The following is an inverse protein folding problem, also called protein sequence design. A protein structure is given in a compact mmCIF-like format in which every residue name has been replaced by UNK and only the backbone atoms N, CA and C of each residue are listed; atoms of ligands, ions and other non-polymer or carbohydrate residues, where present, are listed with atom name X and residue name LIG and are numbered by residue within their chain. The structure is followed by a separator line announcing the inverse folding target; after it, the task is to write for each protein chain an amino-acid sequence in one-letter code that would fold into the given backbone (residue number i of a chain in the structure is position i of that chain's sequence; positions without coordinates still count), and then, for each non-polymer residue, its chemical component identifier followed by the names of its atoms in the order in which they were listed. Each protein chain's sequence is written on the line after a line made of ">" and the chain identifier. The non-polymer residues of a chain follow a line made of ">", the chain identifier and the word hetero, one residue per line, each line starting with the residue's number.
data_IF_030295723732
#
_entry.id   IF_030295723732
#
_cell.length_a   1.000
_cell.length_b   1.000
_cell.length_c   1.000
_cell.angle_alpha   90.00
_cell.angle_beta   90.00
_cell.angle_gamma   90.00
#
_symmetry.space_group_name_H-M   'P 1'
#
loop_
_entity.id
_entity.type
_entity.pdbx_description
1 polymer ?
#
# COMPACT_ATOMS: atom_id res chain seq x y z
N UNK A 1 -10.49 29.89 14.36
CA UNK A 1 -9.72 29.53 15.12
C UNK A 1 -8.45 28.51 14.63
N UNK A 2 -7.37 29.63 13.96
CA UNK A 2 -6.49 28.92 12.56
C UNK A 2 -5.59 28.46 13.69
N UNK A 3 -5.35 27.10 14.13
CA UNK A 3 -3.80 26.48 14.62
C UNK A 3 -2.80 26.65 13.65
N UNK A 4 -1.90 27.56 13.59
CA UNK A 4 -0.44 27.47 12.73
C UNK A 4 0.34 26.50 13.30
N UNK A 5 0.19 25.58 12.57
CA UNK A 5 1.19 24.22 12.89
C UNK A 5 2.43 24.70 12.03
N UNK A 6 3.03 25.15 13.04
CA UNK A 6 4.75 26.05 13.45
C UNK A 6 5.30 24.97 12.35
N UNK A 7 5.52 24.92 10.96
CA UNK A 7 5.89 24.70 10.12
C UNK A 7 6.42 25.44 9.28
N UNK A 8 7.65 26.47 9.87
CA UNK A 8 8.38 27.58 8.92
C UNK A 8 8.22 29.23 9.48
N UNK A 9 8.88 29.80 10.24
CA UNK A 9 9.42 30.65 10.51
C UNK A 9 10.36 30.78 9.59
N UNK A 10 10.91 31.74 8.82
CA UNK A 10 12.25 31.77 7.73
C UNK A 10 12.55 30.87 6.64
N UNK A 11 12.27 31.44 5.58
CA UNK A 11 12.56 30.77 4.22
C UNK A 11 11.04 30.00 3.89
N UNK A 12 10.12 30.24 3.50
CA UNK A 12 8.99 29.00 3.08
C UNK A 12 9.17 29.46 1.96
N UNK A 13 9.47 27.77 1.29
CA UNK A 13 9.65 27.82 0.15
C UNK A 13 8.02 27.71 -0.87
N UNK A 14 7.95 28.66 -1.84
CA UNK A 14 6.96 28.30 -2.84
C UNK A 14 6.18 27.37 -2.75
N UNK A 15 4.42 27.60 -2.99
CA UNK A 15 3.97 26.29 -2.88
C UNK A 15 4.36 25.86 -4.54
N UNK A 16 5.18 26.32 -5.50
CA UNK A 16 5.33 25.98 -6.98
C UNK A 16 6.80 25.13 -6.68
N UNK A 17 7.20 25.94 -5.63
CA UNK A 17 9.01 24.94 -5.58
C UNK A 17 8.62 23.28 -4.92
N UNK A 18 7.66 23.54 -4.43
CA UNK A 18 7.61 22.05 -3.39
C UNK A 18 7.32 20.68 -4.37
N UNK A 19 8.25 19.75 -4.23
CA UNK A 19 8.06 18.68 -5.15
C UNK A 19 6.41 18.30 -5.31
N UNK A 20 5.73 17.84 -6.19
CA UNK A 20 4.42 17.17 -6.16
C UNK A 20 4.83 16.14 -6.73
N UNK A 21 4.61 15.05 -5.39
CA UNK A 21 5.21 13.34 -5.42
C UNK A 21 3.69 12.31 -5.10
N UNK A 22 3.16 11.57 -6.40
CA UNK A 22 2.50 11.00 -6.42
C UNK A 22 2.29 9.79 -5.74
N UNK A 23 1.38 10.29 -4.86
CA UNK A 23 1.12 8.55 -3.70
C UNK A 23 -0.08 7.69 -4.13
N UNK A 24 0.09 6.48 -3.79
CA UNK A 24 -0.61 5.20 -3.71
C UNK A 24 -0.49 4.36 -2.23
N UNK A 25 -2.08 3.61 -2.51
CA UNK A 25 -1.47 2.53 -1.09
C UNK A 25 -2.50 1.59 -1.37
N UNK A 26 -2.49 0.34 -1.11
CA UNK A 26 -2.18 -0.55 -1.34
C UNK A 26 -2.70 -1.30 0.27
N UNK A 27 -3.49 -2.26 0.24
CA UNK A 27 -3.99 -3.98 0.99
C UNK A 27 -3.16 -4.76 1.31
N UNK A 28 -2.83 -5.25 2.49
CA UNK A 28 -2.45 -7.09 2.67
C UNK A 28 -3.86 -7.10 3.35
N UNK A 29 -4.38 -7.79 2.74
CA UNK A 29 -5.50 -8.79 3.11
C UNK A 29 -5.38 -10.05 3.38
N UNK A 30 -5.53 -11.21 4.65
CA UNK A 30 -5.43 -12.69 4.52
C UNK A 30 -6.63 -12.88 4.84
N UNK A 31 -7.04 -14.39 4.52
CA UNK A 31 -7.71 -15.13 5.36
C UNK A 31 -7.46 -15.75 6.88
N UNK A 32 -7.93 -16.70 7.45
CA UNK A 32 -7.33 -17.17 8.58
C UNK A 32 -6.45 -18.00 8.35
N UNK A 33 -6.49 -18.35 7.07
CA UNK A 33 -5.01 -19.72 6.77
C UNK A 33 -4.08 -18.87 6.60
N UNK A 34 -3.56 -17.69 6.78
CA UNK A 34 -2.57 -16.74 6.42
C UNK A 34 -2.36 -16.43 4.34
N UNK A 35 -3.40 -17.31 3.94
CA UNK A 35 -3.11 -16.82 2.40
C UNK A 35 -3.50 -15.18 2.14
N UNK A 36 -3.23 -14.96 1.23
CA UNK A 36 -2.55 -13.18 0.54
C UNK A 36 -3.79 -13.63 -0.07
N UNK A 37 -4.80 -12.31 0.14
CA UNK A 37 -5.57 -11.76 -1.44
C UNK A 37 -4.42 -11.11 -2.71
N UNK A 38 -4.33 -11.53 -3.75
CA UNK A 38 -4.02 -11.15 -4.65
C UNK A 38 -4.76 -11.21 -6.53
N UNK A 39 -4.42 -10.06 -6.29
CA UNK A 39 -5.84 -9.54 -8.13
C UNK A 39 -4.92 -9.58 -9.30
N UNK A 40 -5.41 -10.05 -10.36
CA UNK A 40 -4.46 -10.10 -11.86
C UNK A 40 -5.79 -9.09 -12.50
N UNK A 41 -4.75 -7.58 -12.58
CA UNK A 41 -5.14 -6.82 -13.44
C UNK A 41 -5.47 -7.26 -15.15
N UNK A 42 -6.10 -6.45 -15.72
CA UNK A 42 -6.62 -6.90 -17.41
C UNK A 42 -5.22 -6.09 -18.30
N UNK A 43 -5.14 -4.90 -17.34
CA UNK A 43 -4.16 -4.01 -18.21
C UNK A 43 -2.59 -4.08 -18.04
N UNK A 44 -2.52 -5.18 -17.23
CA UNK A 44 -0.80 -5.40 -16.98
C UNK A 44 -0.54 -7.11 -16.70
N UNK A 45 0.98 -6.85 -17.08
CA UNK A 45 1.02 -8.52 -16.59
C UNK A 45 1.28 -8.71 -15.59
N UNK A 46 1.34 -10.39 -14.74
CA UNK A 46 1.68 -10.27 -13.30
C UNK A 46 0.34 -9.73 -12.13
N UNK A 47 0.76 -10.27 -11.13
CA UNK A 47 -0.28 -10.22 -10.00
C UNK A 47 0.07 -9.18 -8.97
N UNK A 48 -0.73 -8.42 -8.46
CA UNK A 48 -0.54 -7.42 -7.26
C UNK A 48 -1.69 -7.16 -6.49
N UNK A 49 -1.47 -6.94 -5.80
CA UNK A 49 -2.67 -6.66 -4.20
C UNK A 49 -3.95 -6.04 -4.73
N UNK A 50 -4.43 -5.58 -3.60
CA UNK A 50 -5.78 -4.30 -3.90
C UNK A 50 -5.25 -2.80 -3.65
N UNK A 51 -5.47 -2.00 -4.30
CA UNK A 51 -4.72 -0.57 -3.99
C UNK A 51 -4.27 0.27 -5.58
N UNK A 52 -4.78 1.33 -5.29
CA UNK A 52 -4.24 2.15 -6.47
C UNK A 52 -3.52 4.08 -6.25
N UNK A 53 -3.59 4.74 -6.89
CA UNK A 53 -2.81 5.93 -6.58
C UNK A 53 -4.02 6.47 -6.13
N UNK A 54 -3.81 7.38 -5.13
CA UNK A 54 -4.60 8.61 -4.34
C UNK A 54 -5.19 10.14 -4.94
N UNK A 55 -5.81 9.84 -4.93
CA UNK A 55 -6.64 11.34 -5.63
C UNK A 55 -6.52 12.79 -5.22
N UNK A 56 -6.82 13.78 -6.26
CA UNK A 56 -5.87 14.96 -5.54
C UNK A 56 -7.11 15.94 -5.30
N UNK A 57 -7.86 15.32 -4.67
CA UNK A 57 -9.24 16.34 -4.06
C UNK A 57 -9.07 16.13 -2.53
N UNK A 58 -7.74 16.06 -2.23
CA UNK A 58 -7.53 16.13 -0.55
C UNK A 58 -7.83 14.40 0.26
N UNK A 59 -7.74 13.44 -0.35
CA UNK A 59 -8.11 12.73 0.09
C UNK A 59 -6.75 11.65 0.54
N UNK A 60 -6.72 11.25 1.64
CA UNK A 60 -5.46 11.04 2.46
C UNK A 60 -4.85 9.13 1.94
N UNK A 61 -4.02 8.55 2.27
CA UNK A 61 -3.26 7.63 1.54
C UNK A 61 -4.40 6.28 2.45
N UNK A 62 -5.29 6.43 3.38
CA UNK A 62 -5.83 5.42 4.30
C UNK A 62 -7.21 5.09 3.32
N UNK A 63 -8.06 7.12 2.93
CA UNK A 63 -8.87 6.71 2.09
C UNK A 63 -8.74 6.15 0.72
N UNK A 64 -7.15 6.48 -0.02
CA UNK A 64 -7.34 5.68 -1.15
C UNK A 64 -7.45 4.03 -1.15
N UNK A 65 -6.42 3.76 0.26
CA UNK A 65 -6.87 2.46 0.35
C UNK A 65 -7.64 1.47 0.24
N UNK A 66 -8.76 2.34 0.99
CA UNK A 66 -10.11 1.92 1.25
C UNK A 66 -10.99 2.17 0.02
N UNK A 67 -11.06 3.29 -0.47
CA UNK A 67 -11.86 2.96 -1.78
C UNK A 67 -11.46 2.31 -2.97
N UNK A 68 -10.26 2.17 -3.28
CA UNK A 68 -9.67 0.85 -4.19
C UNK A 68 -9.95 -0.02 -3.63
N UNK A 69 -9.94 -0.98 -2.44
CA UNK A 69 -9.69 -2.29 -1.85
C UNK A 69 -11.38 -2.53 -2.59
N UNK A 70 -12.32 -1.06 -2.02
CA UNK A 70 -14.06 -1.09 -2.25
C UNK A 70 -14.38 -1.42 -4.08
N UNK A 71 -13.57 -0.89 -4.35
CA UNK A 71 -13.94 -1.00 -6.01
C UNK A 71 -13.27 -2.23 -7.10
N UNK A 72 -11.80 -2.59 -6.48
CA UNK A 72 -11.07 -3.59 -7.10
C UNK A 72 -12.26 -4.83 -6.53
N UNK A 73 -12.38 -5.20 -5.38
CA UNK A 73 -12.76 -6.38 -4.94
C UNK A 73 -14.25 -6.63 -4.18
N UNK A 74 -14.89 -5.26 -4.22
CA UNK A 74 -15.95 -5.41 -3.47
C UNK A 74 -16.15 -5.24 -2.13
N UNK A 75 -14.86 -5.37 -1.29
CA UNK A 75 -14.68 -5.32 0.03
C UNK A 75 -14.91 -3.84 0.56
N UNK A 76 -16.16 -3.82 1.65
CA UNK A 76 -15.89 -2.25 2.29
C UNK A 76 -16.03 -3.20 3.87
N UNK A 77 -15.05 -2.27 4.51
CA UNK A 77 -14.59 -3.08 5.81
C UNK A 77 -14.72 -2.02 7.22
N UNK A 78 -15.83 -0.93 6.54
CA UNK A 78 -16.15 0.35 7.35
C UNK A 78 -15.06 1.00 7.90
N UNK A 79 -15.27 2.03 8.87
CA UNK A 79 -14.72 3.20 9.11
C UNK A 79 -13.86 2.42 10.78
N UNK A 80 -14.59 2.02 10.99
CA UNK A 80 -14.01 1.35 12.26
C UNK A 80 -12.72 0.38 12.40
N UNK A 81 -12.55 -0.63 10.80
CA UNK A 81 -11.66 -1.44 11.13
C UNK A 81 -10.26 -0.76 11.18
N UNK A 82 -9.49 -1.60 12.55
CA UNK A 82 -8.09 -1.14 12.65
C UNK A 82 -7.14 -1.88 11.91
N UNK A 83 -6.56 -1.03 10.98
CA UNK A 83 -5.63 -1.56 10.48
C UNK A 83 -4.35 -0.97 10.52
N UNK A 84 -2.93 -1.69 10.04
CA UNK A 84 -1.79 -1.28 10.54
C UNK A 84 -1.14 -0.71 9.21
N UNK A 85 -0.25 0.41 9.25
CA UNK A 85 0.79 0.67 8.17
C UNK A 85 1.84 -0.08 8.46
N UNK A 86 2.19 -0.96 7.29
CA UNK A 86 3.03 -1.76 7.53
C UNK A 86 4.61 -1.81 6.96
N UNK A 87 4.10 -0.74 5.45
CA UNK A 87 5.90 -0.30 4.50
C UNK A 87 4.86 1.02 3.94
N UNK A 88 6.32 1.72 4.02
CA UNK A 88 6.48 3.06 3.34
C UNK A 88 7.59 2.84 2.46
N UNK A 89 7.39 3.27 1.12
CA UNK A 89 8.21 2.35 0.15
C UNK A 89 8.88 4.12 -0.90
N UNK A 90 9.62 4.80 -0.75
CA UNK A 90 9.73 6.31 -1.60
C UNK A 90 10.53 5.63 -2.79
N UNK A 91 9.53 5.47 -4.48
CA UNK A 91 10.71 5.58 -5.02
C UNK A 91 10.89 7.07 -5.79
N UNK A 92 12.10 6.21 -6.05
CA UNK A 92 12.77 7.39 -6.77
C UNK A 92 12.56 7.98 -8.14
N UNK A 93 12.21 9.32 -8.76
CA UNK A 93 12.33 9.64 -10.15
C UNK A 93 12.44 9.20 -11.08
N UNK A 94 12.37 8.82 -11.76
CA UNK A 94 13.58 8.03 -13.26
C UNK A 94 13.28 9.25 -14.74
N UNK A 95 13.94 9.21 -15.49
CA UNK A 95 13.61 9.48 -17.13
C UNK A 95 12.06 8.70 -17.49
N UNK A 96 10.64 9.35 -17.76
CA UNK A 96 9.41 8.95 -17.99
C UNK A 96 8.80 8.31 -16.62
N UNK A 97 9.53 8.85 -15.67
CA UNK A 97 8.34 8.29 -14.43
C UNK A 97 8.52 8.81 -13.24
N UNK A 98 7.48 9.65 -12.78
CA UNK A 98 7.53 10.60 -11.65
C UNK A 98 7.95 9.98 -10.26
N UNK A 99 8.06 8.75 -10.04
CA UNK A 99 8.40 8.59 -8.81
C UNK A 99 6.97 8.27 -7.84
N UNK A 100 7.43 8.22 -6.45
CA UNK A 100 6.11 8.56 -5.71
C UNK A 100 6.36 7.85 -4.27
N UNK A 101 5.11 8.05 -3.54
CA UNK A 101 5.55 7.17 -2.65
C UNK A 101 4.36 6.27 -2.56
N UNK A 102 4.63 4.66 -1.54
CA UNK A 102 3.51 3.94 -1.88
C UNK A 102 3.58 3.61 -0.05
N UNK A 103 2.23 3.26 0.62
CA UNK A 103 1.95 3.17 1.61
C UNK A 103 1.21 1.77 1.38
N UNK A 104 1.51 0.87 2.83
CA UNK A 104 0.98 -0.77 2.34
C UNK A 104 0.09 -0.77 3.72
N UNK A 105 -1.17 -1.11 3.98
CA UNK A 105 -1.45 -1.49 5.30
C UNK A 105 -1.87 -2.72 5.22
N UNK A 106 -1.72 -2.95 6.37
CA UNK A 106 -1.88 -4.49 6.79
C UNK A 106 -3.52 -4.24 7.75
N UNK A 107 -4.19 -4.60 6.75
CA UNK A 107 -5.68 -5.28 7.25
C UNK A 107 -5.82 -6.19 7.93
N UNK A 108 -5.04 -7.46 7.98
CA UNK A 108 -5.14 -8.44 9.36
C UNK A 108 -5.87 -9.58 8.33
N UNK A 109 -6.62 -10.49 9.19
CA UNK A 109 -7.42 -11.39 8.64
C UNK A 109 -8.77 -11.48 8.52
N UNK A 110 -9.53 -11.94 7.34
CA UNK A 110 -10.68 -12.19 7.54
C UNK A 110 -11.11 -13.60 7.22
N UNK A 111 -12.54 -14.00 7.40
CA UNK A 111 -13.32 -14.55 7.40
C UNK A 111 -13.56 -14.97 6.09
N UNK A 112 -14.07 -16.31 5.82
CA UNK A 112 -14.83 -16.59 4.46
C UNK A 112 -16.03 -16.38 4.59
N UNK A 113 -17.31 -15.65 5.39
CA UNK A 113 -18.08 -15.12 5.42
C UNK A 113 -18.07 -13.52 4.17
N UNK A 114 -17.17 -12.76 5.15
CA UNK A 114 -16.48 -11.59 4.33
C UNK A 114 -15.32 -11.66 2.96
N UNK A 115 -15.06 -12.76 2.53
CA UNK A 115 -13.88 -13.30 1.52
C UNK A 115 -14.80 -13.82 0.80
N UNK A 116 -15.82 -14.40 0.56
CA UNK A 116 -16.93 -15.26 -0.13
C UNK A 116 -17.65 -13.85 -0.52
N UNK A 117 -17.91 -12.86 -0.35
CA UNK A 117 -18.77 -11.45 -1.03
C UNK A 117 -17.81 -10.82 -1.77
N UNK A 118 -16.03 -11.35 -2.02
CA UNK A 118 -15.34 -10.76 -2.85
C UNK A 118 -16.17 -10.89 -4.36
N UNK A 119 -16.27 -9.76 -5.07
CA UNK A 119 -16.81 -9.35 -6.32
C UNK A 119 -15.50 -8.36 -6.79
N UNK A 120 -15.22 -9.18 -7.54
CA UNK A 120 -13.82 -8.15 -8.64
C UNK A 120 -14.70 -7.07 -9.87
N UNK A 121 -14.09 -5.91 -10.07
CA UNK A 121 -14.60 -4.95 -11.34
C UNK A 121 -14.08 -5.59 -12.13
N UNK A 122 -14.58 -6.16 -13.07
CA UNK A 122 -14.03 -6.85 -14.95
C UNK A 122 -13.49 -6.19 -15.61
N UNK A 123 -13.58 -5.03 -15.65
CA UNK A 123 -12.67 -3.86 -16.40
C UNK A 123 -11.24 -3.78 -16.36
N UNK A 124 -11.01 -3.87 -14.96
CA UNK A 124 -9.90 -3.46 -14.27
C UNK A 124 -9.35 -5.02 -13.50
N UNK A 125 -10.49 -5.46 -13.34
CA UNK A 125 -9.64 -7.47 -12.51
C UNK A 125 -9.84 -7.98 -13.56
N UNK A 126 -9.59 -9.34 -13.60
CA UNK A 126 -9.99 -10.70 -14.66
C UNK A 126 -9.82 -11.66 -13.76
N UNK A 127 -9.04 -11.64 -12.48
CA UNK A 127 -8.73 -12.78 -11.30
C UNK A 127 -8.70 -12.11 -10.03
N UNK A 128 -8.67 -12.84 -9.07
CA UNK A 128 -8.44 -12.82 -7.79
C UNK A 128 -8.04 -14.03 -6.98
N UNK A 129 -7.09 -14.13 -5.97
CA UNK A 129 -6.66 -15.67 -5.52
C UNK A 129 -6.53 -14.99 -3.80
N UNK A 130 -6.68 -16.47 -2.76
CA UNK A 130 -6.27 -16.10 -2.04
C UNK A 130 -5.01 -17.61 -2.02
N UNK A 131 -4.17 -16.76 -1.73
CA UNK A 131 -2.28 -17.61 -2.24
C UNK A 131 -1.89 -17.68 -1.08
N UNK A 132 -1.02 -18.75 -0.66
CA UNK A 132 -0.08 -18.83 0.54
C UNK A 132 0.86 -18.12 0.31
N UNK A 133 2.00 -17.32 1.13
CA UNK A 133 2.68 -16.20 0.82
C UNK A 133 3.90 -16.41 0.11
N UNK A 134 4.02 -17.89 -0.12
CA UNK A 134 5.76 -18.24 -0.73
C UNK A 134 4.69 -18.54 -2.40
N UNK A 135 3.56 -18.56 -2.76
CA UNK A 135 2.95 -18.62 -4.05
C UNK A 135 2.49 -17.33 -4.40
N UNK A 136 1.62 -16.39 -3.35
CA UNK A 136 1.54 -15.18 -3.69
C UNK A 136 2.81 -13.77 -4.22
N UNK A 137 4.18 -14.13 -3.60
CA UNK A 137 5.25 -13.61 -3.79
C UNK A 137 5.32 -14.12 -5.04
N UNK A 138 5.50 -15.50 -5.52
CA UNK A 138 6.33 -15.60 -6.88
C UNK A 138 5.53 -15.10 -8.11
N UNK A 139 4.37 -14.96 -7.81
CA UNK A 139 3.27 -14.26 -8.94
C UNK A 139 3.31 -12.46 -8.79
N UNK A 140 3.49 -12.51 -7.42
CA UNK A 140 3.44 -10.51 -7.38
C UNK A 140 4.74 -9.90 -8.67
N UNK A 141 4.52 -9.06 -8.96
CA UNK A 141 5.67 -7.90 -9.80
C UNK A 141 6.67 -7.67 -8.76
N UNK A 142 7.80 -8.08 -9.25
CA UNK A 142 9.05 -7.41 -8.65
C UNK A 142 8.95 -6.31 -7.66
N UNK A 143 8.04 -5.05 -7.97
CA UNK A 143 8.30 -4.18 -7.09
C UNK A 143 7.49 -3.78 -5.78
N UNK A 144 6.20 -4.63 -6.01
CA UNK A 144 4.84 -5.20 -5.01
C UNK A 144 5.51 -6.48 -4.41
N UNK A 145 6.37 -7.45 -5.20
CA UNK A 145 6.90 -8.43 -3.77
C UNK A 145 7.55 -8.43 -3.20
N UNK A 146 8.72 -7.40 -3.44
CA UNK A 146 9.47 -6.56 -2.06
C UNK A 146 9.10 -5.88 -1.42
N UNK A 147 8.01 -4.91 -1.13
CA UNK A 147 7.12 -4.68 -0.61
C UNK A 147 6.24 -5.22 0.49
N UNK A 148 5.51 -6.15 -0.13
CA UNK A 148 4.93 -7.50 0.55
C UNK A 148 5.63 -8.16 1.51
N UNK A 149 6.95 -8.67 0.51
CA UNK A 149 7.84 -9.57 1.16
C UNK A 149 8.15 -8.51 2.78
N UNK A 150 8.96 -7.50 2.36
CA UNK A 150 9.04 -6.51 3.61
C UNK A 150 7.92 -6.12 4.93
N UNK A 151 6.93 -6.13 4.31
CA UNK A 151 5.49 -5.89 5.48
C UNK A 151 5.47 -7.11 6.00
N UNK A 152 5.21 -8.14 5.92
CA UNK A 152 5.11 -9.80 6.10
C UNK A 152 5.78 -10.37 7.32
N UNK A 153 7.41 -9.50 7.11
CA UNK A 153 8.46 -9.66 8.26
C UNK A 153 8.37 -9.17 9.58
N UNK A 154 6.99 -9.81 9.97
CA UNK A 154 6.73 -9.12 11.66
C UNK A 154 6.12 -7.71 11.78
N UNK A 155 5.56 -7.43 13.24
CA UNK A 155 4.95 -5.94 13.04
C UNK A 155 5.18 -4.70 13.08
N UNK A 156 6.60 -4.43 13.28
CA UNK A 156 7.20 -3.35 12.80
C UNK A 156 6.64 -2.46 11.19
N UNK A 157 6.53 -1.07 11.25
CA UNK A 157 6.56 -0.23 9.82
C UNK A 157 7.80 -0.40 9.43
N UNK A 158 8.03 -0.72 8.09
CA UNK A 158 9.19 -0.83 7.09
C UNK A 158 9.31 0.59 6.15
N UNK A 159 10.05 1.06 6.40
CA UNK A 159 10.59 1.84 5.43
C UNK A 159 11.64 1.41 4.06
N UNK A 160 11.00 1.83 3.12
CA UNK A 160 11.84 1.22 1.59
C UNK A 160 12.46 2.60 0.70
N UNK A 161 13.26 1.95 0.22
CA UNK A 161 14.08 3.10 -1.00
C UNK A 161 13.75 2.20 -2.46
N UNK A 162 13.11 2.29 -3.25
CA UNK A 162 12.91 1.41 -4.74
C UNK A 162 12.60 0.08 -3.67
N UNK A 163 11.64 -0.32 -3.50
CA UNK A 163 11.48 -1.48 -2.33
C UNK A 163 12.54 -2.39 -1.95
N UNK A 164 14.22 -1.46 -1.40
CA UNK A 164 15.06 -1.76 -0.50
C UNK A 164 14.94 -1.43 0.63
N UNK A 165 15.53 -2.14 1.27
CA UNK A 165 16.07 -1.23 2.87
C UNK A 165 16.85 -0.66 2.94
N UNK A 166 16.77 0.30 3.93
CA UNK A 166 18.09 1.76 3.82
C UNK A 166 18.77 1.09 4.89
N UNK A 167 19.84 1.27 4.82
CA UNK A 167 21.03 1.02 6.04
C UNK A 167 20.50 2.21 7.08
N UNK A 168 20.58 1.60 8.49
CA UNK A 168 20.60 2.76 9.69
C UNK A 168 18.83 3.33 9.83
N UNK A 169 18.14 2.86 8.61
CA UNK A 169 16.35 3.32 9.11
C UNK A 169 15.75 2.35 9.12
N UNK A 170 15.40 2.19 10.66
CA UNK A 170 14.19 1.06 10.88
C UNK A 170 14.52 0.17 11.50
N UNK A 171 15.62 -0.02 12.31
CA UNK A 171 16.61 -1.02 13.07
C UNK A 171 17.64 -0.59 14.00
N UNK A 172 16.44 -0.23 15.20
CA UNK A 172 17.34 0.05 16.31
C UNK A 172 18.42 -1.34 16.83
N UNK A 173 19.14 -0.69 16.94
CA UNK A 173 20.38 -2.11 17.71
C UNK A 173 19.74 -2.74 19.09
N UNK A 174 19.67 -3.40 18.99
CA UNK A 174 18.97 -4.64 20.10
C UNK A 174 20.02 -3.68 21.38
N UNK A 175 19.59 -2.88 22.32
CA UNK A 175 19.62 -2.34 23.75
C UNK A 175 21.09 -3.80 24.43
N UNK A 176 21.91 -3.78 24.44
CA UNK A 176 22.49 -4.28 25.15
C UNK A 176 22.25 -3.79 26.77
#
# INVERSE_FOLDING_TARGET
>A
MTTDDGFGAEGTIPDADLPAIPVSAGALVFDHAGRLLILKPTYKSGWTIPGGVMEADGETPWEACRREVAEETGLDIGAGHQARLACMDFRRPRPGKPGGIRFLFDWGAFGDATLGGIVVQPEEISEYRLADLRTALSLLRKPIRRRVRAATRGRRLRYLEDGLPVPGVGERPARR
#
